data_IF_890843444743
#
_entry.id   IF_890843444743
#
_cell.length_a   1.000
_cell.length_b   1.000
_cell.length_c   1.000
_cell.angle_alpha   90.00
_cell.angle_beta   90.00
_cell.angle_gamma   90.00
#
_symmetry.space_group_name_H-M   'P 1'
#
loop_
_entity.id
_entity.type
_entity.pdbx_description
1 polymer ?
#
# COMPACT_ATOMS: atom_id res chain seq x y z
N UNK A 1 -16.07 3.66 21.31
CA UNK A 1 -16.53 4.95 20.45
C UNK A 1 -15.76 6.45 21.12
N UNK A 2 -15.35 6.58 22.18
CA UNK A 2 -14.67 8.24 22.52
C UNK A 2 -13.44 8.56 22.31
N UNK A 3 -12.42 7.79 21.41
CA UNK A 3 -11.52 7.74 21.12
C UNK A 3 -11.45 8.52 19.83
N UNK A 4 -11.96 8.30 19.12
CA UNK A 4 -12.14 8.80 17.62
C UNK A 4 -12.61 10.44 17.71
N UNK A 5 -13.76 11.03 18.30
CA UNK A 5 -13.64 12.32 18.89
C UNK A 5 -12.15 13.20 18.87
N UNK A 6 -11.73 12.70 19.80
CA UNK A 6 -10.78 13.11 20.63
C UNK A 6 -9.29 13.27 19.45
N UNK A 7 -9.03 12.20 19.26
CA UNK A 7 -7.80 12.02 18.00
C UNK A 7 -8.02 12.74 16.72
N UNK A 8 -9.33 12.63 16.27
CA UNK A 8 -9.60 13.06 14.96
C UNK A 8 -9.87 14.67 14.95
N UNK A 9 -10.63 15.21 15.53
CA UNK A 9 -10.91 16.53 15.80
C UNK A 9 -10.54 17.13 16.97
N UNK A 10 -10.63 16.91 18.29
CA UNK A 10 -10.15 18.06 19.54
C UNK A 10 -8.69 17.76 19.46
N UNK A 11 -7.81 17.03 19.19
CA UNK A 11 -6.42 16.79 19.54
C UNK A 11 -5.80 17.89 18.14
N UNK A 12 -6.28 17.10 16.69
CA UNK A 12 -6.03 18.15 15.66
C UNK A 12 -6.04 19.96 15.67
N UNK A 13 -7.29 20.03 16.43
CA UNK A 13 -7.54 21.59 16.89
C UNK A 13 -6.53 22.26 17.85
N UNK A 14 -6.68 21.59 19.27
CA UNK A 14 -6.06 21.97 20.72
C UNK A 14 -4.50 22.23 19.68
N UNK A 15 -3.84 21.60 19.28
CA UNK A 15 -2.10 21.34 19.09
C UNK A 15 -1.40 22.70 18.61
N UNK A 16 -2.23 23.10 17.54
CA UNK A 16 -3.04 23.88 16.66
C UNK A 16 -2.47 25.10 17.60
N UNK A 17 -3.36 25.47 18.41
CA UNK A 17 -3.39 26.97 19.21
C UNK A 17 -2.72 27.07 20.29
N UNK A 18 -2.18 25.87 20.82
CA UNK A 18 -1.32 25.89 21.97
C UNK A 18 0.16 25.68 21.74
N UNK A 19 0.95 25.37 20.55
CA UNK A 19 2.73 24.70 20.22
C UNK A 19 3.24 26.29 19.03
N UNK A 20 1.90 26.47 17.92
CA UNK A 20 2.35 27.31 17.26
C UNK A 20 1.12 28.25 17.22
N UNK A 21 0.61 28.62 18.40
CA UNK A 21 -0.14 29.67 18.28
C UNK A 21 -1.29 30.21 16.77
N UNK A 22 -1.29 29.30 16.22
CA UNK A 22 -2.52 29.57 15.63
C UNK A 22 -3.87 29.86 16.12
N UNK A 23 -4.83 30.53 15.14
CA UNK A 23 -6.03 30.84 15.63
C UNK A 23 -7.20 29.69 15.89
N UNK A 24 -8.09 30.07 17.09
CA UNK A 24 -8.76 28.55 16.82
C UNK A 24 -9.93 28.29 15.71
N UNK A 25 -10.21 29.07 14.80
CA UNK A 25 -11.07 29.03 13.54
C UNK A 25 -10.15 27.83 12.52
N UNK A 26 -8.64 28.98 12.47
CA UNK A 26 -7.98 28.08 11.46
C UNK A 26 -7.67 26.51 11.71
N UNK A 27 -7.30 26.42 13.15
CA UNK A 27 -7.28 25.51 13.65
C UNK A 27 -8.30 23.80 13.45
N UNK A 28 -9.55 24.84 13.57
CA UNK A 28 -10.66 23.57 13.74
C UNK A 28 -11.21 23.62 12.26
N UNK A 29 -10.94 24.37 11.37
CA UNK A 29 -11.44 24.25 9.69
C UNK A 29 -10.33 23.91 8.69
N UNK A 30 -8.97 23.81 9.19
CA UNK A 30 -8.00 23.42 8.18
C UNK A 30 -7.20 22.01 8.36
N UNK A 31 -6.40 22.23 9.88
CA UNK A 31 -5.63 20.79 10.24
C UNK A 31 -6.86 19.33 10.93
N UNK A 32 -7.81 20.12 11.12
CA UNK A 32 -9.14 19.18 11.66
C UNK A 32 -10.00 19.02 10.81
N UNK A 33 -10.78 19.67 10.64
CA UNK A 33 -11.94 19.53 9.26
C UNK A 33 -11.70 18.86 7.45
N UNK A 34 -10.36 19.80 7.13
CA UNK A 34 -10.49 19.78 5.83
C UNK A 34 -9.23 18.74 5.60
N UNK A 35 -8.56 18.09 6.76
CA UNK A 35 -7.43 17.16 6.71
C UNK A 35 -8.51 15.72 6.76
N UNK A 36 -9.47 16.26 8.02
CA UNK A 36 -10.36 14.86 7.63
C UNK A 36 -11.13 14.16 6.49
N UNK A 37 -11.77 15.51 6.06
CA UNK A 37 -12.62 15.61 4.52
C UNK A 37 -11.56 15.09 3.35
N UNK A 38 -10.37 15.44 3.08
CA UNK A 38 -9.60 14.75 2.65
C UNK A 38 -9.44 13.34 2.73
N UNK A 39 -9.13 13.36 3.84
CA UNK A 39 -8.82 12.09 4.20
C UNK A 39 -9.58 10.98 3.66
N UNK A 40 -10.64 10.54 4.00
CA UNK A 40 -11.53 10.21 4.19
C UNK A 40 -12.38 10.12 2.59
N UNK A 41 -11.93 11.04 1.50
CA UNK A 41 -12.08 10.84 -0.10
C UNK A 41 -11.16 9.94 -0.17
N UNK A 42 -9.77 10.30 0.51
CA UNK A 42 -8.85 9.56 -0.66
C UNK A 42 -9.08 7.96 -0.45
N UNK A 43 -9.53 7.66 1.42
CA UNK A 43 -9.91 5.99 1.10
C UNK A 43 -11.59 5.71 0.16
N UNK A 44 -12.22 6.53 0.56
CA UNK A 44 -13.06 6.21 -0.77
C UNK A 44 -12.78 5.89 -2.26
N UNK A 45 -12.09 6.82 -2.48
CA UNK A 45 -11.63 7.30 -4.08
C UNK A 45 -10.76 5.82 -4.44
N UNK A 46 -10.33 5.16 -3.37
CA UNK A 46 -9.77 3.84 -3.76
C UNK A 46 -10.79 2.76 -3.78
N UNK A 47 -12.10 2.86 -3.47
CA UNK A 47 -13.54 1.95 -3.98
C UNK A 47 -13.39 2.32 -4.84
N UNK A 48 -13.43 3.41 -5.53
CA UNK A 48 -14.17 3.94 -6.61
C UNK A 48 -13.43 3.68 -8.13
N UNK A 49 -12.00 4.72 -7.85
CA UNK A 49 -10.88 4.63 -9.05
C UNK A 49 -10.51 3.48 -9.17
N UNK A 50 -9.83 2.54 -8.04
CA UNK A 50 -9.35 1.21 -8.00
C UNK A 50 -10.31 -0.04 -8.79
N UNK A 51 -11.91 0.47 -8.88
CA UNK A 51 -12.61 -0.67 -9.26
C UNK A 51 -13.32 -0.19 -10.21
N UNK A 52 -12.59 0.69 -11.12
CA UNK A 52 -13.07 1.49 -12.30
C UNK A 52 -12.05 1.55 -13.21
N UNK A 53 -10.94 2.01 -12.84
CA UNK A 53 -10.14 2.05 -13.78
C UNK A 53 -8.73 1.40 -14.03
N UNK A 54 -8.42 0.48 -14.62
CA UNK A 54 -6.81 -0.16 -14.65
C UNK A 54 -6.87 -1.23 -15.12
N UNK A 55 -5.64 -2.52 -14.91
CA UNK A 55 -5.77 -3.77 -15.17
C UNK A 55 -5.83 -4.49 -14.41
N UNK A 56 -6.12 -5.92 -14.84
CA UNK A 56 -6.16 -7.19 -14.06
C UNK A 56 -5.30 -8.34 -14.21
N UNK A 57 -4.17 -7.91 -13.96
CA UNK A 57 -3.10 -9.31 -14.38
C UNK A 57 -2.82 -10.64 -13.21
N UNK A 58 -3.77 -10.45 -12.55
CA UNK A 58 -3.35 -11.64 -11.57
C UNK A 58 -4.96 -12.60 -11.80
N UNK A 59 -6.13 -11.96 -11.83
CA UNK A 59 -7.57 -12.23 -11.82
C UNK A 59 -8.48 -11.22 -12.28
N UNK A 60 -9.36 -11.75 -13.65
CA UNK A 60 -9.67 -10.89 -14.50
C UNK A 60 -11.33 -11.20 -13.94
N UNK A 61 -11.52 -12.31 -13.28
CA UNK A 61 -12.80 -12.64 -12.82
C UNK A 61 -12.61 -11.70 -11.48
N UNK A 62 -12.21 -10.89 -11.43
CA UNK A 62 -12.73 -10.14 -9.93
C UNK A 62 -12.88 -8.62 -10.57
N UNK A 63 -13.60 -7.71 -9.75
CA UNK A 63 -13.83 -5.81 -10.08
C UNK A 63 -12.53 -5.12 -9.76
N UNK A 64 -11.60 -5.25 -8.95
CA UNK A 64 -10.41 -4.39 -8.57
C UNK A 64 -9.34 -4.62 -9.86
N UNK A 65 -8.51 -3.80 -9.27
CA UNK A 65 -7.78 -2.90 -10.93
C UNK A 65 -6.78 -2.43 -10.24
N UNK A 66 -5.65 -3.13 -11.10
CA UNK A 66 -4.18 -2.07 -10.77
C UNK A 66 -3.96 -0.61 -11.24
N UNK A 67 -3.58 0.21 -10.47
CA UNK A 67 -4.19 0.99 -11.39
C UNK A 67 -2.13 2.04 -10.52
N UNK A 68 -1.57 2.44 -11.12
CA UNK A 68 -0.13 3.64 -10.26
C UNK A 68 -0.81 4.93 -10.04
N UNK A 69 -2.00 5.34 -10.76
CA UNK A 69 -2.04 6.55 -10.52
C UNK A 69 -3.17 6.81 -8.97
N UNK A 70 -3.89 5.76 -8.86
CA UNK A 70 -4.37 5.57 -7.16
C UNK A 70 -3.23 5.05 -6.29
N UNK A 71 -2.43 4.45 -6.84
CA UNK A 71 -0.97 3.82 -5.69
C UNK A 71 -0.43 5.38 -5.88
N UNK A 72 -0.45 6.39 -6.46
CA UNK A 72 0.21 7.52 -5.55
C UNK A 72 -0.72 8.04 -4.99
N UNK A 73 -1.65 8.17 -5.13
CA UNK A 73 -2.42 9.50 -4.19
C UNK A 73 -3.11 8.74 -2.78
N UNK A 74 -3.15 7.63 -2.96
CA UNK A 74 -3.98 7.05 -1.85
C UNK A 74 -3.29 5.10 -1.13
N UNK A 75 -1.74 5.30 -1.68
CA UNK A 75 -1.28 4.30 -1.37
C UNK A 75 -1.11 2.89 -1.47
N UNK A 76 -2.59 2.96 -1.94
CA UNK A 76 -3.36 1.67 -2.05
C UNK A 76 -3.89 1.46 -3.93
N UNK A 77 -3.08 1.15 -4.88
CA UNK A 77 -3.41 1.11 -6.40
C UNK A 77 -2.64 -0.35 -6.82
N UNK A 78 -2.83 -0.91 -6.14
CA UNK A 78 -2.61 -2.51 -6.54
C UNK A 78 -3.34 -3.41 -6.45
N UNK A 79 -4.67 -2.64 -6.46
CA UNK A 79 -5.88 -3.48 -5.76
C UNK A 79 -6.16 -4.94 -6.47
N UNK A 80 -6.32 -5.41 -7.81
CA UNK A 80 -5.93 -6.99 -8.33
C UNK A 80 -5.08 -7.66 -7.42
N UNK A 81 -4.03 -7.32 -7.18
CA UNK A 81 -3.19 -8.21 -6.28
C UNK A 81 -3.15 -8.51 -5.08
N UNK A 82 -4.14 -6.99 -4.07
CA UNK A 82 -4.22 -6.98 -3.24
C UNK A 82 -5.70 -8.07 -2.57
N UNK A 83 -6.63 -8.11 -3.90
CA UNK A 83 -7.60 -9.27 -3.38
C UNK A 83 -7.34 -10.38 -3.67
N UNK A 84 -6.21 -11.29 -4.73
CA UNK A 84 -6.22 -12.32 -5.58
C UNK A 84 -5.53 -12.82 -4.22
N UNK A 85 -4.30 -12.22 -3.62
CA UNK A 85 -3.91 -12.54 -2.74
C UNK A 85 -3.92 -11.44 -1.29
N UNK A 86 -5.06 -11.75 -0.40
CA UNK A 86 -5.38 -10.79 0.33
C UNK A 86 -4.74 -11.02 2.07
N UNK A 87 -3.30 -11.77 1.74
CA UNK A 87 -2.91 -12.75 3.01
C UNK A 87 -1.00 -11.99 2.73
N UNK A 88 -1.09 -11.52 1.53
CA UNK A 88 0.59 -11.19 1.59
C UNK A 88 0.49 -9.56 2.44
N UNK A 89 1.59 -9.31 2.70
CA UNK A 89 0.88 -8.14 3.82
C UNK A 89 1.78 -7.10 2.93
N UNK A 90 2.87 -7.45 1.81
CA UNK A 90 2.97 -6.14 0.60
C UNK A 90 1.61 -5.57 0.35
N UNK A 91 0.44 -6.46 -0.31
CA UNK A 91 0.07 -6.10 -1.21
C UNK A 91 0.00 -5.70 -2.68
N UNK A 92 1.46 -5.99 -3.05
CA UNK A 92 2.01 -5.96 -4.34
C UNK A 92 3.47 -7.14 -4.79
N UNK A 93 3.57 -7.38 -6.12
CA UNK A 93 4.37 -8.20 -6.14
C UNK A 93 5.75 -7.20 -6.52
N UNK A 94 5.56 -6.13 -6.52
CA UNK A 94 6.80 -5.33 -7.36
C UNK A 94 7.41 -4.85 -6.65
N UNK A 95 8.99 -5.00 -6.36
CA UNK A 95 9.85 -4.73 -5.32
C UNK A 95 9.95 -3.13 -5.40
N UNK A 96 10.33 -2.53 -6.27
CA UNK A 96 10.44 -1.05 -6.45
C UNK A 96 9.40 -0.12 -5.73
N UNK A 97 7.90 -0.30 -6.29
CA UNK A 97 6.57 -0.30 -5.57
C UNK A 97 6.69 -0.73 -3.77
N UNK A 98 7.26 -2.00 -3.62
CA UNK A 98 7.31 -2.09 -2.41
C UNK A 98 8.15 -1.39 -0.99
N UNK A 99 9.53 -0.51 -1.90
CA UNK A 99 9.86 0.45 -0.95
C UNK A 99 9.50 1.79 -1.21
N UNK A 100 8.66 1.89 -2.04
CA UNK A 100 7.80 3.39 -1.88
C UNK A 100 6.33 3.43 -1.31
N UNK A 101 6.14 2.41 -0.54
CA UNK A 101 4.97 2.44 -0.40
C UNK A 101 5.17 2.36 1.35
N UNK A 102 5.30 3.51 1.88
CA UNK A 102 5.08 3.73 3.37
C UNK A 102 4.42 2.81 4.53
N UNK A 103 3.00 2.22 4.30
CA UNK A 103 2.70 1.11 4.74
C UNK A 103 3.39 -0.11 4.98
N UNK A 104 4.58 -0.44 3.80
CA UNK A 104 5.56 -1.74 3.79
C UNK A 104 6.51 -1.38 4.75
N UNK A 105 6.95 -0.46 4.29
CA UNK A 105 8.40 0.26 5.08
C UNK A 105 8.19 0.30 6.65
N UNK A 106 7.09 0.91 6.87
CA UNK A 106 6.04 0.45 8.51
C UNK A 106 6.32 -0.80 9.21
N UNK A 107 5.98 -1.36 8.36
CA UNK A 107 5.76 -2.82 8.81
C UNK A 107 6.89 -3.59 8.61
N UNK A 108 8.12 -3.61 7.75
CA UNK A 108 9.39 -3.99 7.90
C UNK A 108 10.55 -3.54 9.02
N UNK A 109 9.79 -1.92 9.64
CA UNK A 109 10.95 -1.40 10.53
C UNK A 109 10.15 -1.79 12.02
N UNK A 110 8.85 -2.02 11.99
CA UNK A 110 8.31 -3.18 13.03
C UNK A 110 8.62 -4.15 13.57
N UNK A 111 8.93 -5.03 12.02
CA UNK A 111 9.73 -6.10 12.32
C UNK A 111 11.10 -5.93 12.67
N UNK A 112 11.60 -5.72 12.45
CA UNK A 112 13.29 -5.30 12.70
C UNK A 112 13.58 -4.93 14.11
N UNK A 113 12.28 -4.19 14.76
CA UNK A 113 12.01 -3.54 16.41
C UNK A 113 11.52 -5.11 17.03
N UNK A 114 11.16 -6.11 16.38
CA UNK A 114 10.61 -7.29 17.25
C UNK A 114 9.07 -6.74 17.50
N UNK A 115 8.22 -5.77 16.73
CA UNK A 115 6.69 -5.24 17.10
C UNK A 115 6.07 -5.95 16.26
N UNK A 116 6.94 -6.85 14.79
CA UNK A 116 5.92 -7.22 13.34
C UNK A 116 6.76 -8.89 13.63
N UNK A 117 5.90 -9.54 13.02
CA UNK A 117 6.44 -11.13 13.34
C UNK A 117 5.60 -11.73 12.42
N UNK A 118 6.18 -13.28 11.67
CA UNK A 118 5.42 -14.14 11.02
C UNK A 118 4.70 -13.01 9.37
N UNK A 119 5.73 -12.47 9.09
CA UNK A 119 5.18 -11.32 7.75
C UNK A 119 5.03 -12.53 6.23
N UNK A 120 3.38 -12.72 6.23
CA UNK A 120 3.24 -13.73 5.10
C UNK A 120 3.18 -12.74 3.80
N UNK A 121 3.83 -13.33 2.88
CA UNK A 121 4.28 -12.99 1.49
C UNK A 121 4.25 -13.94 0.28
N UNK A 122 3.32 -14.27 -0.68
CA UNK A 122 3.11 -14.81 -2.03
C UNK A 122 4.32 -14.99 -2.53
N UNK A 123 4.48 -16.71 -2.95
CA UNK A 123 5.86 -16.91 -3.88
C UNK A 123 5.75 -16.19 -4.84
N UNK A 124 6.72 -16.12 -5.78
CA UNK A 124 6.98 -15.47 -7.14
C UNK A 124 6.33 -16.69 -8.17
N UNK A 125 6.45 -18.25 -7.93
CA UNK A 125 6.23 -19.22 -8.38
C UNK A 125 4.15 -19.22 -8.75
N UNK A 126 3.80 -18.93 -7.60
CA UNK A 126 2.07 -18.87 -7.59
C UNK A 126 1.64 -17.62 -7.81
N UNK A 127 2.19 -16.73 -7.84
CA UNK A 127 1.93 -15.49 -8.91
C UNK A 127 1.68 -15.65 -9.92
N UNK A 128 2.93 -16.35 -10.64
CA UNK A 128 2.90 -16.51 -12.05
C UNK A 128 2.05 -17.43 -12.41
N UNK A 129 2.10 -18.49 -11.62
CA UNK A 129 0.76 -19.89 -12.34
C UNK A 129 -0.63 -18.77 -11.83
N UNK A 130 -0.68 -17.92 -10.79
CA UNK A 130 -2.14 -17.50 -10.96
C UNK A 130 -2.78 -16.25 -12.18
N UNK A 131 -1.71 -15.41 -12.29
CA UNK A 131 -1.60 -14.56 -13.58
C UNK A 131 -1.46 -15.52 -14.69
N UNK A 132 -0.54 -16.48 -15.23
CA UNK A 132 -0.95 -17.57 -16.24
C UNK A 132 -2.34 -17.98 -16.18
N UNK A 133 -2.94 -18.45 -15.24
CA UNK A 133 -4.20 -19.12 -15.39
C UNK A 133 -5.75 -18.66 -14.93
N UNK A 134 -5.86 -16.99 -14.67
CA UNK A 134 -6.95 -16.80 -14.40
C UNK A 134 -6.64 -14.87 -15.07
N UNK A 135 -5.27 -14.26 -15.44
CA UNK A 135 -5.16 -13.03 -15.37
C UNK A 135 -5.69 -12.27 -16.61
N UNK A 136 -5.88 -11.18 -16.95
CA UNK A 136 -6.05 -10.79 -18.34
C UNK A 136 -4.86 -10.67 -19.21
N UNK A 137 -4.26 -10.89 -19.15
CA UNK A 137 -2.60 -10.93 -20.24
C UNK A 137 -1.75 -9.76 -20.46
N UNK A 138 -2.34 -9.42 -18.96
CA UNK A 138 -1.19 -7.94 -18.94
C UNK A 138 -0.47 -7.85 -17.84
N UNK A 139 0.15 -9.16 -17.51
CA UNK A 139 0.87 -9.08 -16.35
C UNK A 139 2.74 -8.36 -16.45
N UNK A 140 2.65 -8.91 -18.41
CA UNK A 140 4.03 -8.44 -18.58
C UNK A 140 4.22 -7.00 -18.19
N UNK A 141 3.42 -6.09 -18.12
CA UNK A 141 3.02 -4.58 -17.89
C UNK A 141 3.55 -4.25 -16.08
N UNK A 142 2.92 -5.55 -15.63
CA UNK A 142 2.83 -4.72 -14.47
C UNK A 142 3.60 -6.15 -13.05
N UNK A 143 4.84 -6.57 -13.86
CA UNK A 143 5.29 -7.94 -12.73
C UNK A 143 6.33 -7.73 -13.17
N UNK A 144 7.39 -9.22 -13.09
CA UNK A 144 8.85 -9.85 -13.24
C UNK A 144 8.98 -9.86 -14.34
N UNK A 145 8.39 -10.16 -15.27
CA UNK A 145 8.45 -10.04 -16.94
C UNK A 145 8.41 -8.81 -17.49
N UNK A 146 8.23 -7.44 -17.02
CA UNK A 146 8.65 -5.99 -17.39
C UNK A 146 9.96 -5.75 -18.12
N UNK A 147 9.74 -5.47 -19.27
CA UNK A 147 11.50 -5.07 -20.23
C UNK A 147 11.99 -3.54 -19.21
N UNK A 148 11.29 -3.06 -18.44
CA UNK A 148 11.96 -1.99 -18.08
C UNK A 148 12.33 -2.62 -16.50
N UNK A 149 12.43 -3.67 -15.90
CA UNK A 149 12.74 -4.33 -14.93
C UNK A 149 13.92 -5.19 -15.13
N UNK A 150 14.95 -4.67 -15.60
CA UNK A 150 16.08 -5.49 -15.84
C UNK A 150 16.82 -6.60 -14.47
N UNK A 151 16.99 -7.39 -14.91
CA UNK A 151 17.27 -8.68 -14.19
C UNK A 151 18.36 -8.09 -13.20
N UNK A 152 19.45 -7.15 -13.16
CA UNK A 152 19.67 -6.39 -12.10
C UNK A 152 19.10 -6.29 -11.26
N UNK A 153 18.01 -5.36 -11.20
CA UNK A 153 16.99 -5.27 -10.36
C UNK A 153 15.80 -6.11 -9.82
N UNK A 154 15.79 -7.21 -10.89
CA UNK A 154 15.21 -8.27 -10.13
C UNK A 154 15.73 -9.08 -9.43
N UNK A 155 17.60 -9.00 -9.21
CA UNK A 155 18.09 -9.70 -8.20
C UNK A 155 18.13 -8.64 -6.98
N UNK A 156 18.62 -7.30 -7.14
CA UNK A 156 18.67 -6.49 -5.83
C UNK A 156 17.26 -6.20 -5.25
N UNK A 157 16.38 -6.55 -5.78
CA UNK A 157 15.05 -6.43 -4.97
C UNK A 157 13.95 -7.87 -4.73
N UNK A 158 14.35 -8.79 -5.48
CA UNK A 158 14.02 -9.78 -5.57
C UNK A 158 14.37 -11.22 -4.62
N UNK A 159 16.16 -10.71 -4.01
CA UNK A 159 15.80 -11.17 -2.57
C UNK A 159 15.09 -11.06 -1.84
N UNK A 160 14.23 -12.38 -1.52
CA UNK A 160 13.68 -12.21 -0.47
C UNK A 160 14.57 -12.52 0.65
N UNK A 161 14.52 -11.47 1.38
CA UNK A 161 15.37 -12.15 2.21
C UNK A 161 15.37 -12.89 3.28
N UNK A 162 15.58 -14.30 3.25
CA UNK A 162 15.39 -15.55 3.92
C UNK A 162 15.31 -15.05 5.39
N UNK A 163 14.38 -15.23 6.15
CA UNK A 163 14.18 -15.59 7.39
C UNK A 163 15.31 -15.77 8.12
N UNK A 164 16.05 -16.55 7.46
CA UNK A 164 17.65 -17.20 8.17
C UNK A 164 18.53 -16.50 7.84
N UNK A 165 18.56 -15.32 6.82
CA UNK A 165 19.78 -14.78 6.65
C UNK A 165 19.49 -13.62 8.12
N UNK A 166 18.94 -13.55 9.15
CA UNK A 166 18.45 -12.38 9.93
C UNK A 166 18.73 -13.04 11.04
N UNK A 167 19.41 -14.44 11.34
CA UNK A 167 19.96 -14.84 12.60
C UNK A 167 21.44 -14.56 12.52
N UNK A 168 22.04 -14.57 11.54
CA UNK A 168 23.64 -14.20 11.55
C UNK A 168 23.91 -12.82 11.61
N UNK A 169 22.88 -11.45 12.22
CA UNK A 169 23.66 -10.35 12.24
C UNK A 169 23.48 -9.98 13.97
#
# INVERSE_FOLDING_TARGET
MKMMPLLCFVLPTVVPVYFWGETWTNAFFIPTILRYTCGINVVWSVNSFAHTFGYRPYDKSLNPRENIGVWMICVEGFHNYHHTFPWDYRATELPLYNMLTPTIVFIELMAKIGQAYDLKFVSPEIIKQRAHRTGDGTHHLWGWDDPEFTEKLKEKYGAVSHSEDRKQA
#
